data_IF_849183463292
#
_entry.id   IF_849183463292
#
_cell.length_a   1.000
_cell.length_b   1.000
_cell.length_c   1.000
_cell.angle_alpha   90.00
_cell.angle_beta   90.00
_cell.angle_gamma   90.00
#
_symmetry.space_group_name_H-M   'P 1'
#
loop_
_entity.id
_entity.type
_entity.pdbx_description
1 polymer ?
#
# COMPACT_ATOMS: atom_id res chain seq x y z
N UNK A 1 -29.04 4.13 -31.53
CA UNK A 1 -29.84 4.02 -30.86
C UNK A 1 -29.94 4.41 -29.31
N UNK A 2 -31.28 5.02 -29.23
CA UNK A 2 -31.76 5.80 -28.06
C UNK A 2 -31.29 4.41 -26.81
N UNK A 3 -31.73 5.33 -26.00
CA UNK A 3 -31.21 4.61 -24.97
C UNK A 3 -32.62 3.19 -24.24
N UNK A 4 -34.00 3.38 -24.51
CA UNK A 4 -35.12 2.90 -24.74
C UNK A 4 -34.76 1.77 -25.66
N UNK A 5 -34.31 2.38 -27.39
CA UNK A 5 -33.82 0.34 -28.37
C UNK A 5 -32.79 0.10 -27.62
N UNK A 6 -31.61 0.46 -26.88
CA UNK A 6 -30.95 -0.38 -26.30
C UNK A 6 -31.10 -1.10 -25.11
N UNK A 7 -32.31 -0.78 -24.29
CA UNK A 7 -32.97 -1.27 -23.45
C UNK A 7 -33.78 -2.63 -23.86
N UNK A 8 -34.47 -2.28 -25.18
CA UNK A 8 -35.41 -3.17 -25.68
C UNK A 8 -34.33 -4.09 -26.57
N UNK A 9 -33.27 -3.95 -27.01
CA UNK A 9 -32.65 -5.20 -27.19
C UNK A 9 -31.98 -6.09 -26.47
N UNK A 10 -31.56 -5.53 -25.35
CA UNK A 10 -31.30 -6.50 -23.85
C UNK A 10 -32.18 -7.15 -23.37
N UNK A 11 -33.25 -6.67 -23.17
CA UNK A 11 -34.35 -7.64 -23.17
C UNK A 11 -34.94 -7.97 -24.17
N UNK A 12 -34.62 -8.48 -25.12
CA UNK A 12 -34.92 -9.54 -26.35
C UNK A 12 -33.50 -10.43 -26.58
N UNK A 13 -32.25 -9.97 -26.07
CA UNK A 13 -30.87 -10.96 -26.57
C UNK A 13 -30.68 -11.46 -25.07
N UNK A 14 -31.50 -11.31 -23.88
CA UNK A 14 -31.16 -12.34 -22.59
C UNK A 14 -29.62 -12.51 -22.35
N UNK A 15 -29.11 -11.88 -22.55
CA UNK A 15 -27.65 -12.11 -22.43
C UNK A 15 -27.01 -13.12 -21.18
N UNK A 16 -26.46 -14.12 -21.25
CA UNK A 16 -26.50 -15.42 -20.78
C UNK A 16 -24.62 -14.49 -20.28
N UNK A 17 -24.35 -14.97 -18.79
CA UNK A 17 -23.23 -15.57 -18.06
C UNK A 17 -21.98 -16.06 -18.99
N UNK A 18 -22.38 -16.50 -19.93
CA UNK A 18 -21.10 -17.71 -21.05
C UNK A 18 -20.96 -17.17 -22.51
N UNK A 19 -21.92 -16.13 -22.28
CA UNK A 19 -21.54 -15.00 -23.85
C UNK A 19 -20.73 -13.98 -23.05
N UNK A 20 -20.32 -13.62 -22.01
CA UNK A 20 -20.06 -12.66 -21.82
C UNK A 20 -17.79 -12.99 -22.04
N UNK A 21 -17.45 -12.51 -22.79
CA UNK A 21 -15.74 -11.90 -23.56
C UNK A 21 -15.70 -11.67 -22.20
N UNK A 22 -14.38 -12.43 -21.45
CA UNK A 22 -13.56 -12.10 -20.40
C UNK A 22 -12.25 -12.03 -20.70
N UNK A 23 -11.85 -11.77 -21.88
CA UNK A 23 -9.76 -11.65 -22.57
C UNK A 23 -10.13 -10.62 -23.56
N UNK A 24 -10.93 -9.21 -23.75
CA UNK A 24 -10.53 -8.06 -24.13
C UNK A 24 -11.65 -7.23 -24.22
N UNK A 25 -11.46 -6.36 -23.27
CA UNK A 25 -12.38 -5.49 -22.58
C UNK A 25 -13.92 -4.97 -23.47
N UNK A 26 -14.99 -4.99 -22.52
CA UNK A 26 -14.55 -4.98 -21.00
C UNK A 26 -14.57 -5.89 -20.29
N UNK A 27 -13.40 -6.17 -19.34
CA UNK A 27 -13.55 -7.51 -18.37
C UNK A 27 -13.39 -7.36 -16.97
N UNK A 28 -13.44 -6.06 -16.21
CA UNK A 28 -13.88 -5.80 -14.59
C UNK A 28 -14.89 -4.93 -14.45
N UNK A 29 -16.04 -4.69 -15.17
CA UNK A 29 -16.99 -3.94 -14.81
C UNK A 29 -17.78 -4.73 -14.16
N UNK A 30 -18.64 -4.21 -12.72
CA UNK A 30 -19.64 -4.67 -12.56
C UNK A 30 -21.18 -5.89 -13.44
N UNK A 31 -20.95 -6.23 -14.11
CA UNK A 31 -22.37 -6.53 -15.17
C UNK A 31 -23.17 -7.26 -13.91
N UNK A 32 -24.58 -6.67 -13.31
CA UNK A 32 -25.65 -7.17 -12.51
C UNK A 32 -25.86 -8.74 -12.82
N UNK A 33 -26.29 -8.85 -13.84
CA UNK A 33 -26.72 -9.74 -15.07
C UNK A 33 -25.83 -10.91 -14.67
N UNK A 34 -24.63 -10.57 -14.56
CA UNK A 34 -23.38 -11.96 -14.39
C UNK A 34 -22.85 -12.22 -13.35
N UNK A 35 -22.72 -10.67 -12.55
CA UNK A 35 -22.31 -10.93 -11.24
C UNK A 35 -22.60 -10.94 -10.26
N UNK A 36 -24.13 -10.51 -10.22
CA UNK A 36 -24.68 -11.18 -8.70
C UNK A 36 -25.42 -12.49 -8.90
N UNK A 37 -25.63 -13.21 -9.90
CA UNK A 37 -26.23 -14.34 -9.78
C UNK A 37 -24.54 -15.14 -9.32
N UNK A 38 -23.58 -14.71 -9.84
CA UNK A 38 -22.62 -15.78 -9.26
C UNK A 38 -22.23 -15.55 -7.60
N UNK A 39 -22.22 -14.01 -7.42
CA UNK A 39 -22.00 -13.89 -6.03
C UNK A 39 -23.09 -13.46 -5.67
N UNK A 40 -23.55 -13.67 -4.35
CA UNK A 40 -25.18 -13.12 -3.89
C UNK A 40 -24.77 -11.70 -2.74
N UNK A 41 -23.28 -11.09 -2.66
CA UNK A 41 -23.27 -10.01 -2.26
C UNK A 41 -22.11 -9.58 -2.12
N UNK A 42 -22.13 -8.02 -2.62
CA UNK A 42 -21.12 -6.76 -3.36
C UNK A 42 -21.04 -5.92 -2.99
N UNK A 43 -19.90 -5.57 -1.89
CA UNK A 43 -19.32 -4.67 -1.03
C UNK A 43 -19.18 -3.59 -1.87
N UNK A 44 -18.89 -2.44 -1.63
CA UNK A 44 -18.37 -1.18 -2.01
C UNK A 44 -17.49 -0.96 -1.26
N UNK A 45 -15.97 -0.83 -1.62
CA UNK A 45 -15.42 -0.34 -1.61
C UNK A 45 -15.23 1.26 -0.92
N UNK A 46 -15.72 1.62 0.07
CA UNK A 46 -15.83 2.86 0.13
C UNK A 46 -14.46 3.59 0.82
N UNK A 47 -13.30 2.93 1.16
CA UNK A 47 -11.96 3.65 1.46
C UNK A 47 -11.50 3.93 0.34
N UNK A 48 -10.90 3.06 -0.21
CA UNK A 48 -10.19 3.58 -1.60
C UNK A 48 -11.14 3.75 -2.74
N UNK A 49 -12.77 4.31 -2.94
CA UNK A 49 -13.30 4.57 -3.73
C UNK A 49 -14.41 5.80 -3.99
N UNK A 50 -13.84 6.15 -2.78
CA UNK A 50 -14.25 7.84 -2.61
C UNK A 50 -13.32 8.74 -2.16
N UNK A 51 -13.29 9.65 -2.98
CA UNK A 51 -13.93 10.14 -4.60
C UNK A 51 -13.71 8.71 -5.30
N UNK A 52 -14.87 8.65 -6.55
CA UNK A 52 -14.12 7.71 -7.61
C UNK A 52 -13.10 8.32 -7.93
N UNK A 53 -11.92 6.66 -8.13
CA UNK A 53 -11.01 6.77 -8.64
C UNK A 53 -10.77 6.95 -10.72
N UNK A 54 -9.26 7.34 -11.10
CA UNK A 54 -9.16 7.35 -12.57
C UNK A 54 -9.09 5.90 -12.92
N UNK A 55 -9.69 5.87 -14.21
CA UNK A 55 -9.85 4.44 -15.20
C UNK A 55 -8.62 3.59 -14.75
N UNK A 56 -7.54 4.07 -14.94
CA UNK A 56 -6.33 2.94 -14.63
C UNK A 56 -6.18 2.21 -13.14
N UNK A 57 -6.37 3.44 -12.81
CA UNK A 57 -6.22 2.86 -11.10
C UNK A 57 -7.27 2.09 -10.74
N UNK A 58 -8.14 2.89 -10.81
CA UNK A 58 -9.43 1.69 -10.60
C UNK A 58 -9.49 0.30 -11.01
N UNK A 59 -9.22 0.01 -12.63
CA UNK A 59 -9.45 -1.13 -13.21
C UNK A 59 -8.17 -1.83 -13.01
N UNK A 60 -6.74 -1.54 -13.25
CA UNK A 60 -5.81 -1.97 -13.37
C UNK A 60 -5.01 -2.49 -12.58
N UNK A 61 -4.73 -1.45 -11.59
CA UNK A 61 -3.98 -1.35 -10.08
C UNK A 61 -5.16 -1.95 -9.19
N UNK A 62 -6.24 -1.77 -8.78
CA UNK A 62 -7.23 -1.85 -7.92
C UNK A 62 -7.91 -3.08 -8.33
N UNK A 63 -8.72 -3.45 -8.86
CA UNK A 63 -10.04 -4.35 -9.67
C UNK A 63 -8.93 -5.47 -9.95
N UNK A 64 -8.04 -5.38 -11.11
CA UNK A 64 -6.85 -6.49 -11.51
C UNK A 64 -6.12 -6.55 -10.51
N UNK A 65 -5.08 -5.79 -9.99
CA UNK A 65 -3.97 -6.29 -9.38
C UNK A 65 -4.01 -6.59 -8.07
N UNK A 66 -4.79 -5.96 -7.19
CA UNK A 66 -5.43 -6.13 -5.34
C UNK A 66 -6.54 -7.73 -5.69
N UNK A 67 -7.25 -7.90 -6.91
CA UNK A 67 -7.78 -8.88 -6.69
C UNK A 67 -7.06 -10.07 -7.26
N UNK A 68 -6.35 -9.60 -7.81
CA UNK A 68 -5.04 -10.72 -8.10
C UNK A 68 -4.00 -11.47 -6.51
N UNK A 69 -3.43 -10.28 -6.01
CA UNK A 69 -3.18 -10.31 -4.77
C UNK A 69 -4.14 -11.00 -3.56
N UNK A 70 -5.15 -10.71 -3.70
CA UNK A 70 -6.26 -11.28 -2.58
C UNK A 70 -6.11 -13.11 -3.08
N UNK A 71 -6.84 -13.19 -4.59
CA UNK A 71 -6.97 -14.30 -5.02
C UNK A 71 -5.30 -15.74 -4.68
N UNK A 72 -4.32 -14.92 -4.89
CA UNK A 72 -2.64 -15.53 -4.69
C UNK A 72 -2.68 -15.70 -3.28
N UNK A 73 -2.86 -14.36 -2.63
CA UNK A 73 -2.66 -15.10 -1.02
C UNK A 73 -3.53 -15.94 -0.87
N UNK A 74 -4.65 -16.08 -0.12
CA UNK A 74 -5.74 -17.12 -0.08
C UNK A 74 -5.22 -18.90 -0.70
N UNK A 75 -4.64 -18.86 -1.84
CA UNK A 75 -4.41 -19.93 -2.48
C UNK A 75 -2.62 -20.29 -1.72
N UNK A 76 -1.85 -19.21 -1.78
CA UNK A 76 -0.63 -20.02 -0.93
C UNK A 76 -0.39 -19.75 0.22
N UNK A 77 -1.20 -19.55 1.11
CA UNK A 77 -2.02 -19.97 2.22
C UNK A 77 -2.23 -21.33 2.48
N UNK A 78 -3.68 -21.38 1.59
CA UNK A 78 -4.64 -22.21 1.45
C UNK A 78 -5.70 -21.68 3.14
N UNK A 79 -6.14 -20.40 2.70
CA UNK A 79 -6.58 -20.12 3.79
C UNK A 79 -7.85 -20.90 3.95
N UNK A 80 -8.44 -21.30 4.99
CA UNK A 80 -9.40 -22.61 5.61
C UNK A 80 -10.62 -22.00 4.88
N UNK A 81 -11.25 -20.84 5.00
CA UNK A 81 -12.79 -20.38 4.78
C UNK A 81 -12.77 -19.72 3.59
N UNK A 82 -12.15 -19.63 2.77
CA UNK A 82 -11.94 -18.44 1.36
C UNK A 82 -10.90 -18.65 0.20
N UNK A 83 -11.42 -18.77 -0.67
CA UNK A 83 -10.48 -18.84 -1.69
C UNK A 83 -9.61 -17.15 -2.55
N UNK A 84 -10.34 -16.50 -1.81
CA UNK A 84 -9.78 -14.90 -2.09
C UNK A 84 -11.01 -13.92 -2.35
N UNK A 85 -10.77 -13.21 -2.74
CA UNK A 85 -11.81 -12.14 -3.02
C UNK A 85 -11.97 -11.28 -4.58
N UNK A 86 -12.76 -10.73 -4.90
CA UNK A 86 -13.16 -10.77 -6.43
C UNK A 86 -13.47 -9.27 -6.64
N UNK A 87 -12.58 -8.43 -7.49
CA UNK A 87 -13.60 -7.07 -7.28
C UNK A 87 -14.05 -6.78 -8.72
N UNK A 88 -14.87 -6.01 -8.82
CA UNK A 88 -15.84 -5.74 -9.97
C UNK A 88 -15.86 -3.92 -10.02
N UNK A 89 -15.98 -3.15 -10.95
CA UNK A 89 -15.37 -1.62 -11.25
C UNK A 89 -16.62 -1.08 -11.57
N UNK A 90 -17.34 -0.22 -10.96
CA UNK A 90 -18.39 0.22 -11.90
C UNK A 90 -18.25 1.92 -10.75
N UNK A 91 -18.60 2.63 -11.83
CA UNK A 91 -19.09 4.26 -11.36
C UNK A 91 -17.57 4.72 -10.94
N UNK A 92 -16.45 3.95 -11.39
CA UNK A 92 -15.24 4.26 -10.83
C UNK A 92 -14.97 4.29 -9.26
N UNK A 93 -15.92 3.00 -8.71
CA UNK A 93 -16.02 2.54 -7.33
C UNK A 93 -15.32 0.81 -7.78
N UNK A 94 -14.71 0.23 -6.60
CA UNK A 94 -14.83 -1.14 -6.68
C UNK A 94 -15.51 -1.78 -5.73
N UNK A 95 -16.43 -2.92 -6.51
CA UNK A 95 -17.09 -3.84 -5.40
C UNK A 95 -16.56 -5.08 -5.34
N UNK A 96 -16.32 -5.49 -3.92
CA UNK A 96 -16.01 -6.52 -3.28
C UNK A 96 -16.55 -7.90 -3.34
N UNK A 97 -16.40 -9.12 -4.01
CA UNK A 97 -17.38 -10.28 -3.60
C UNK A 97 -16.23 -11.35 -3.14
N UNK A 98 -16.84 -12.05 -1.83
CA UNK A 98 -16.01 -13.30 -1.28
C UNK A 98 -16.44 -14.47 -1.75
N UNK A 99 -15.19 -15.66 -2.40
CA UNK A 99 -15.27 -16.96 -2.60
C UNK A 99 -15.37 -17.46 -1.25
N UNK A 100 -16.26 -17.73 -0.94
CA UNK A 100 -16.61 -18.79 0.71
C UNK A 100 -16.10 -20.21 0.47
N UNK A 101 -15.48 -20.98 1.55
CA UNK A 101 -15.29 -22.11 1.61
C UNK A 101 -16.82 -22.64 2.19
N UNK A 102 -17.25 -23.78 2.19
CA UNK A 102 -18.34 -23.76 3.06
C UNK A 102 -18.11 -25.71 3.63
N UNK A 103 -17.30 -26.30 3.00
CA UNK A 103 -17.47 -27.69 2.89
C UNK A 103 -16.13 -27.40 4.24
N UNK A 104 -17.10 -28.10 5.26
CA UNK A 104 -16.21 -28.70 6.43
C UNK A 104 -14.87 -29.39 6.39
N UNK A 105 -15.37 -30.40 5.70
CA UNK A 105 -13.93 -31.50 5.00
C UNK A 105 -12.72 -30.63 4.43
N UNK A 106 -13.29 -29.68 3.12
CA UNK A 106 -11.93 -29.56 2.73
C UNK A 106 -11.51 -28.01 3.81
N UNK A 107 -12.27 -27.47 4.20
CA UNK A 107 -11.95 -26.25 5.73
C UNK A 107 -10.32 -27.33 6.58
N UNK A 108 -10.91 -28.38 7.32
CA UNK A 108 -10.01 -29.13 7.50
C UNK A 108 -8.49 -29.27 7.10
N UNK A 109 -8.57 -29.54 5.49
CA UNK A 109 -7.35 -29.99 4.94
C UNK A 109 -6.79 -29.49 4.77
N UNK A 110 -7.69 -27.68 4.28
CA UNK A 110 -7.06 -26.33 4.04
C UNK A 110 -6.01 -26.12 5.29
N UNK A 111 -6.49 -26.08 6.40
CA UNK A 111 -5.82 -25.90 7.75
C UNK A 111 -4.98 -26.30 8.09
N UNK A 112 -4.87 -27.84 7.74
CA UNK A 112 -3.52 -28.44 8.10
C UNK A 112 -2.65 -27.84 6.94
N UNK A 113 -2.61 -27.59 5.93
CA UNK A 113 -1.53 -26.85 5.06
C UNK A 113 -1.21 -25.34 5.29
N UNK A 114 -2.48 -24.68 5.40
CA UNK A 114 -2.24 -23.31 6.21
C UNK A 114 -0.97 -22.95 7.64
N UNK A 115 -1.40 -24.43 8.90
CA UNK A 115 -0.34 -24.36 9.41
C UNK A 115 1.00 -24.58 8.83
N UNK A 116 1.04 -25.24 7.99
CA UNK A 116 2.73 -25.97 7.14
C UNK A 116 2.95 -24.15 6.34
N UNK A 117 2.30 -23.81 5.60
CA UNK A 117 2.52 -22.15 5.23
C UNK A 117 2.93 -21.47 5.98
N UNK A 118 2.52 -20.84 7.38
CA UNK A 118 2.78 -20.28 8.03
C UNK A 118 4.10 -20.35 8.99
N UNK A 119 4.38 -21.81 8.75
CA UNK A 119 5.74 -22.05 9.71
C UNK A 119 6.92 -21.19 9.20
N UNK A 120 7.51 -20.57 7.96
CA UNK A 120 8.53 -20.22 7.67
C UNK A 120 8.55 -18.55 8.06
N UNK A 121 7.37 -18.19 8.26
CA UNK A 121 6.51 -16.62 8.44
C UNK A 121 7.09 -16.61 10.16
N UNK A 122 7.01 -18.00 10.89
CA UNK A 122 7.10 -17.84 12.71
C UNK A 122 8.74 -18.13 13.03
N UNK A 123 9.08 -18.36 11.75
CA UNK A 123 10.43 -18.77 11.81
C UNK A 123 11.67 -17.30 12.01
N UNK A 124 11.11 -16.79 10.59
CA UNK A 124 12.14 -15.66 10.03
C UNK A 124 11.36 -14.73 9.20
N UNK A 125 10.09 -14.05 9.89
CA UNK A 125 9.58 -13.02 9.24
C UNK A 125 10.18 -11.90 8.39
N UNK A 126 11.60 -11.54 9.20
CA UNK A 126 12.17 -10.39 8.83
C UNK A 126 13.35 -10.55 7.66
N UNK A 127 13.91 -12.23 7.55
CA UNK A 127 14.61 -12.53 6.50
C UNK A 127 13.64 -12.04 5.35
N UNK A 128 12.70 -12.91 5.58
CA UNK A 128 11.49 -13.07 3.99
C UNK A 128 11.70 -11.59 3.90
N UNK A 129 10.89 -11.09 4.70
CA UNK A 129 10.14 -9.19 4.47
C UNK A 129 11.59 -8.58 4.12
N UNK A 130 12.84 -8.92 4.76
CA UNK A 130 13.92 -8.17 3.77
C UNK A 130 14.26 -8.46 2.36
N UNK A 131 14.38 -9.99 1.91
CA UNK A 131 14.33 -10.21 1.05
C UNK A 131 13.06 -9.80 -0.50
N UNK A 132 12.01 -9.36 0.01
CA UNK A 132 10.79 -9.06 -0.68
C UNK A 132 11.64 -7.33 -1.08
N UNK A 133 11.81 -6.68 0.06
CA UNK A 133 12.31 -5.10 0.48
C UNK A 133 13.16 -5.13 -1.01
N UNK A 134 14.68 -5.88 -1.29
CA UNK A 134 15.36 -6.28 -2.42
C UNK A 134 15.02 -6.05 -3.65
N UNK A 135 13.75 -7.10 -3.65
CA UNK A 135 12.71 -7.20 -4.91
C UNK A 135 12.08 -6.01 -5.36
N UNK A 136 11.56 -5.19 -4.72
CA UNK A 136 10.50 -4.26 -4.31
C UNK A 136 11.77 -3.51 -5.72
N UNK A 137 12.92 -2.90 -4.40
CA UNK A 137 13.65 -2.18 -5.19
C UNK A 137 14.34 -2.81 -5.97
N UNK A 138 15.13 -3.29 -6.49
CA UNK A 138 14.87 -4.35 -7.89
C UNK A 138 14.41 -3.91 -9.03
N UNK A 139 12.98 -4.13 -8.71
CA UNK A 139 11.65 -3.92 -9.66
C UNK A 139 11.76 -2.85 -10.27
N UNK A 140 11.51 -1.67 -9.02
CA UNK A 140 11.75 -0.63 -9.29
C UNK A 140 12.78 0.04 -9.74
N UNK A 141 14.15 -0.02 -9.41
CA UNK A 141 14.98 0.22 -10.29
C UNK A 141 15.26 0.21 -11.50
N UNK A 142 14.81 -1.23 -12.29
CA UNK A 142 14.51 -1.64 -13.64
C UNK A 142 14.01 -0.58 -14.73
N UNK A 143 12.10 -0.54 -13.87
CA UNK A 143 11.63 0.59 -14.41
C UNK A 143 11.93 1.56 -14.20
N UNK A 144 12.85 2.14 -12.93
CA UNK A 144 13.07 3.78 -12.96
C UNK A 144 14.40 3.88 -13.86
N UNK A 145 15.03 2.64 -14.80
CA UNK A 145 15.87 3.01 -15.70
C UNK A 145 15.51 3.78 -16.55
N UNK A 146 14.66 3.45 -17.15
CA UNK A 146 14.30 3.69 -18.89
C UNK A 146 14.53 5.22 -19.18
N UNK A 147 14.79 5.61 -19.86
CA UNK A 147 15.28 6.80 -20.39
C UNK A 147 14.44 7.02 -21.96
N UNK A 148 13.99 7.68 -21.70
CA UNK A 148 12.86 8.29 -22.74
C UNK A 148 13.62 8.83 -23.97
N UNK A 149 14.47 9.47 -23.75
CA UNK A 149 15.40 10.36 -24.83
C UNK A 149 16.13 9.26 -26.17
N UNK A 150 16.41 7.94 -25.22
CA UNK A 150 16.74 6.91 -26.15
C UNK A 150 15.64 6.11 -26.61
N UNK A 151 14.74 5.91 -26.03
CA UNK A 151 13.47 4.96 -26.45
C UNK A 151 13.07 4.95 -27.65
N UNK A 152 12.94 3.62 -28.52
CA UNK A 152 12.20 3.80 -29.35
C UNK A 152 10.76 2.80 -29.17
N UNK A 153 9.88 3.19 -29.99
CA UNK A 153 8.42 2.63 -29.79
C UNK A 153 8.10 1.50 -29.15
N UNK A 154 9.12 0.07 -29.54
CA UNK A 154 8.95 -1.03 -28.57
C UNK A 154 9.66 -0.93 -27.74
N UNK A 155 10.57 -0.04 -27.06
CA UNK A 155 10.69 -0.04 -25.48
C UNK A 155 9.96 0.80 -24.46
N UNK A 156 9.06 1.50 -25.02
CA UNK A 156 7.94 1.71 -24.36
C UNK A 156 6.77 0.45 -24.04
N UNK A 157 6.27 -0.32 -24.86
CA UNK A 157 5.84 -1.35 -24.77
C UNK A 157 6.19 -2.20 -24.12
N UNK A 158 7.53 -2.37 -24.17
CA UNK A 158 8.66 -3.08 -22.42
C UNK A 158 7.98 -2.77 -21.13
N UNK A 159 8.16 -1.11 -21.55
CA UNK A 159 8.21 -0.54 -19.79
C UNK A 159 6.77 -0.65 -19.40
N UNK A 160 5.66 -0.57 -20.36
CA UNK A 160 3.83 -0.70 -20.22
C UNK A 160 3.84 -2.35 -19.64
N UNK A 161 4.59 -3.27 -19.99
CA UNK A 161 4.31 -5.04 -19.39
C UNK A 161 5.35 -4.99 -18.15
N UNK A 162 6.71 -3.91 -17.92
CA UNK A 162 7.65 -4.08 -16.57
C UNK A 162 6.60 -3.40 -15.75
N UNK A 163 5.63 -2.70 -16.11
CA UNK A 163 4.69 -2.19 -15.07
C UNK A 163 3.23 -2.74 -14.85
N UNK A 164 2.70 -3.50 -15.41
CA UNK A 164 2.16 -4.60 -15.27
C UNK A 164 2.30 -5.91 -14.55
N UNK A 165 3.53 -6.10 -14.76
CA UNK A 165 4.04 -7.62 -13.61
C UNK A 165 4.27 -6.90 -12.82
N UNK A 166 4.49 -5.42 -12.74
CA UNK A 166 4.70 -5.37 -10.89
C UNK A 166 3.88 -4.94 -10.53
N UNK A 167 2.77 -4.98 -10.70
CA UNK A 167 1.23 -4.03 -10.35
C UNK A 167 1.31 -5.73 -9.76
N UNK A 168 0.65 -6.77 -10.50
CA UNK A 168 0.64 -8.44 -9.91
C UNK A 168 1.84 -8.42 -8.53
N UNK A 169 2.63 -8.60 -9.06
CA UNK A 169 4.14 -8.76 -8.25
C UNK A 169 3.80 -7.95 -6.90
N UNK A 170 3.86 -6.91 -6.73
CA UNK A 170 3.31 -6.15 -5.40
C UNK A 170 2.42 -6.52 -4.65
N UNK A 171 1.35 -6.60 -5.30
CA UNK A 171 0.44 -7.15 -4.49
C UNK A 171 0.39 -8.10 -3.85
N UNK A 172 1.11 -9.54 -4.33
CA UNK A 172 1.67 -10.76 -3.91
C UNK A 172 2.35 -10.36 -2.35
N UNK A 173 3.11 -9.65 -2.53
CA UNK A 173 4.60 -9.57 -1.70
C UNK A 173 3.57 -8.66 -0.49
N UNK A 174 2.79 -7.30 -0.90
CA UNK A 174 1.92 -6.74 0.02
C UNK A 174 1.13 -8.12 0.66
N UNK A 175 0.15 -8.71 0.17
CA UNK A 175 -0.53 -9.67 1.08
C UNK A 175 0.17 -10.61 2.15
N UNK A 176 1.39 -10.88 1.57
CA UNK A 176 2.02 -12.25 2.09
C UNK A 176 2.14 -11.78 3.45
N UNK A 177 2.88 -10.86 3.36
CA UNK A 177 3.06 -10.07 4.66
C UNK A 177 2.36 -9.75 5.85
N UNK A 178 1.20 -9.34 5.32
CA UNK A 178 -0.35 -8.93 5.91
C UNK A 178 -1.03 -10.14 6.23
N UNK A 179 -1.26 -11.22 5.55
CA UNK A 179 -1.86 -12.20 6.00
C UNK A 179 -1.20 -12.82 7.22
N UNK A 180 0.37 -13.45 6.37
CA UNK A 180 1.13 -14.18 7.83
C UNK A 180 1.24 -13.42 9.29
N UNK A 181 1.11 -11.73 9.21
CA UNK A 181 1.36 -11.00 10.75
C UNK A 181 -0.03 -10.75 11.11
N UNK A 182 -1.17 -11.12 10.52
CA UNK A 182 -2.65 -10.57 11.07
C UNK A 182 -2.68 -12.13 11.42
N UNK A 183 -2.64 -13.70 10.27
CA UNK A 183 -2.87 -14.48 10.77
C UNK A 183 -2.37 -14.66 12.85
N UNK A 184 -1.45 -14.56 12.76
CA UNK A 184 -0.48 -14.83 14.35
C UNK A 184 -1.29 -14.13 15.13
N UNK A 185 -1.68 -12.75 14.56
CA UNK A 185 -2.52 -11.90 15.72
C UNK A 185 -3.30 -12.97 16.15
N UNK A 186 -4.55 -12.71 15.36
CA UNK A 186 -5.58 -13.71 15.75
C UNK A 186 -5.38 -14.88 16.58
N UNK A 187 -4.42 -15.96 16.27
CA UNK A 187 -3.98 -17.14 16.38
C UNK A 187 -3.35 -16.53 17.90
N UNK A 188 -2.67 -15.91 18.09
CA UNK A 188 -2.27 -15.45 19.08
C UNK A 188 -3.57 -14.72 20.59
N UNK A 189 -4.27 -13.82 19.78
CA UNK A 189 -5.53 -13.65 20.61
C UNK A 189 -6.21 -15.01 21.04
N UNK A 190 -6.56 -15.74 20.36
CA UNK A 190 -7.70 -16.80 20.27
C UNK A 190 -6.86 -17.58 21.63
N UNK A 191 -5.53 -17.71 21.55
CA UNK A 191 -4.63 -18.42 22.97
C UNK A 191 -5.05 -18.13 24.11
N UNK A 192 -4.55 -16.76 23.41
CA UNK A 192 -4.63 -15.95 24.85
C UNK A 192 -5.58 -16.15 25.83
N UNK A 193 -6.85 -15.63 25.08
CA UNK A 193 -8.26 -15.60 25.53
C UNK A 193 -8.62 -17.21 26.39
N UNK A 194 -8.45 -17.84 25.41
CA UNK A 194 -8.78 -19.36 25.55
C UNK A 194 -7.74 -20.21 26.89
N UNK A 195 -6.62 -19.54 27.44
CA UNK A 195 -6.20 -20.35 28.02
C UNK A 195 -5.94 -18.83 29.23
N UNK A 196 -5.87 -17.45 28.81
CA UNK A 196 -5.54 -16.73 30.24
C UNK A 196 -6.65 -15.75 30.51
N UNK A 197 -7.86 -15.73 29.45
CA UNK A 197 -8.86 -14.26 29.58
C UNK A 197 -8.21 -13.25 29.31
N UNK A 198 -7.02 -13.21 28.34
CA UNK A 198 -6.82 -11.75 27.68
C UNK A 198 -7.01 -12.15 26.67
N UNK A 199 -7.81 -10.55 26.06
CA UNK A 199 -8.05 -10.82 24.54
C UNK A 199 -7.83 -9.34 24.20
N UNK A 200 -8.10 -8.64 22.87
CA UNK A 200 -7.47 -7.62 22.18
C UNK A 200 -7.74 -6.61 22.84
N UNK A 201 -8.88 -6.26 23.91
CA UNK A 201 -9.24 -5.03 24.87
C UNK A 201 -8.43 -4.96 25.88
N UNK A 202 -7.47 -6.27 25.96
CA UNK A 202 -6.64 -6.14 27.54
C UNK A 202 -5.46 -5.60 27.45
N UNK A 203 -5.37 -4.78 28.43
CA UNK A 203 -3.96 -3.69 28.24
C UNK A 203 -2.45 -4.11 28.12
N UNK A 204 -2.45 -5.62 28.95
CA UNK A 204 -1.55 -6.44 28.57
C UNK A 204 -1.55 -7.28 27.26
N UNK A 205 -2.66 -7.64 27.10
CA UNK A 205 -2.10 -8.10 25.50
C UNK A 205 -1.80 -6.93 24.39
N UNK A 206 -2.42 -5.46 24.27
CA UNK A 206 -2.07 -4.36 23.58
C UNK A 206 -0.55 -3.83 23.79
N UNK A 207 0.05 -3.94 25.14
CA UNK A 207 1.06 -4.13 25.37
C UNK A 207 1.92 -4.65 24.90
N UNK A 208 2.14 -6.10 24.62
CA UNK A 208 2.69 -7.00 23.48
C UNK A 208 2.91 -6.36 22.23
N UNK A 209 2.03 -6.08 21.51
CA UNK A 209 2.12 -5.50 20.24
C UNK A 209 2.61 -3.75 19.64
N UNK A 210 2.75 -3.20 20.49
CA UNK A 210 3.39 -1.84 20.60
C UNK A 210 4.93 -1.73 20.63
N UNK A 211 4.87 -0.06 20.55
CA UNK A 211 6.23 0.59 20.75
C UNK A 211 7.23 0.12 20.10
N UNK A 212 7.25 -0.19 17.97
CA UNK A 212 8.17 -0.33 16.98
C UNK A 212 8.62 0.40 16.70
N UNK A 213 9.59 0.51 15.65
CA UNK A 213 9.78 1.14 15.27
C UNK A 213 9.61 1.01 13.27
N UNK A 214 9.19 1.69 12.62
CA UNK A 214 9.55 1.45 11.16
C UNK A 214 9.74 3.03 10.01
N UNK A 215 9.80 2.24 8.72
CA UNK A 215 10.57 3.59 8.03
C UNK A 215 9.68 4.71 7.67
N UNK A 216 8.25 4.64 8.10
CA UNK A 216 7.65 5.85 7.45
C UNK A 216 7.56 6.90 9.41
N UNK A 217 8.18 6.02 10.52
CA UNK A 217 8.41 6.66 11.75
C UNK A 217 10.08 7.54 11.37
N UNK A 218 11.01 6.56 10.29
CA UNK A 218 12.31 7.52 10.44
C UNK A 218 12.04 8.45 9.22
N UNK A 219 11.52 8.57 8.36
CA UNK A 219 11.32 9.74 7.47
C UNK A 219 10.33 11.18 8.44
N UNK A 220 9.28 10.74 8.90
CA UNK A 220 8.54 11.74 9.94
C UNK A 220 9.98 12.37 11.19
N UNK A 221 10.95 11.22 11.54
CA UNK A 221 12.08 11.93 11.78
C UNK A 221 12.86 12.89 11.40
N UNK A 222 13.42 12.13 10.15
CA UNK A 222 14.04 13.04 8.99
C UNK A 222 13.21 14.38 8.83
N UNK A 223 12.47 14.35 8.95
CA UNK A 223 11.54 16.07 8.25
C UNK A 223 11.41 16.53 9.84
N UNK A 224 11.79 16.43 10.92
CA UNK A 224 11.91 16.71 12.28
C UNK A 224 13.13 17.63 11.99
N UNK A 225 14.05 16.63 11.65
CA UNK A 225 15.32 17.27 11.84
C UNK A 225 15.84 18.05 10.82
N UNK A 226 15.04 17.99 9.58
CA UNK A 226 15.04 19.21 8.63
C UNK A 226 14.20 20.65 9.14
N UNK A 227 13.22 20.62 9.85
CA UNK A 227 12.57 21.75 10.30
C UNK A 227 13.64 22.12 11.58
N UNK A 228 14.31 21.47 12.47
CA UNK A 228 15.20 21.92 13.83
C UNK A 228 16.11 22.30 12.96
N UNK A 229 16.60 21.84 11.67
CA UNK A 229 17.46 22.87 11.19
C UNK A 229 17.43 24.26 10.46
N UNK A 230 16.23 24.20 10.11
CA UNK A 230 15.73 25.32 9.56
C UNK A 230 15.54 26.64 10.17
N UNK A 231 14.93 26.07 11.90
CA UNK A 231 15.36 27.03 13.14
C UNK A 231 16.99 27.26 13.07
N UNK A 232 17.56 26.45 13.39
CA UNK A 232 19.18 26.55 13.70
C UNK A 232 19.42 27.60 12.92
N UNK A 233 19.48 27.68 11.40
CA UNK A 233 19.74 28.37 11.05
C UNK A 233 19.10 29.99 10.27
N UNK A 234 18.33 30.12 11.24
CA UNK A 234 17.41 31.36 11.21
C UNK A 234 16.17 31.59 10.39
N UNK A 235 15.60 30.59 9.74
CA UNK A 235 14.84 30.69 8.61
C UNK A 235 13.59 30.55 8.77
N UNK A 236 13.51 30.37 10.08
CA UNK A 236 11.89 30.04 10.80
C UNK A 236 10.71 31.05 10.32
N UNK A 237 11.34 32.23 10.64
CA UNK A 237 9.96 32.96 9.84
C UNK A 237 9.23 33.74 8.55
N UNK A 238 10.69 32.72 7.87
CA UNK A 238 10.57 32.43 6.06
C UNK A 238 9.55 31.89 6.10
N UNK A 239 9.83 30.45 6.92
CA UNK A 239 9.02 29.18 7.11
C UNK A 239 7.49 29.59 7.66
N UNK A 240 7.42 30.37 8.32
CA UNK A 240 6.01 31.02 9.08
C UNK A 240 5.25 32.08 8.48
N UNK A 241 6.12 32.90 7.70
CA UNK A 241 5.44 33.51 6.31
C UNK A 241 4.88 33.10 5.14
N UNK A 242 5.43 32.61 4.42
CA UNK A 242 5.20 32.14 3.28
C UNK A 242 4.27 30.81 3.20
N UNK A 243 3.72 30.59 2.30
CA UNK A 243 3.32 28.95 2.00
C UNK A 243 3.78 28.31 1.35
N UNK A 244 3.24 26.74 1.49
CA UNK A 244 4.44 25.58 1.05
C UNK A 244 4.61 25.95 -0.46
N UNK A 245 4.06 26.62 -1.26
CA UNK A 245 4.14 26.61 -2.48
C UNK A 245 5.39 27.53 -2.66
N UNK A 246 5.10 28.93 -1.87
CA UNK A 246 5.76 30.15 -1.93
C UNK A 246 7.10 29.83 -1.46
N UNK A 247 7.88 28.26 -0.73
CA UNK A 247 8.87 28.22 0.38
C UNK A 247 10.15 27.83 -0.90
N UNK A 248 9.42 27.53 -1.67
CA UNK A 248 10.87 27.31 -2.68
C UNK A 248 11.67 28.89 -3.44
N UNK A 249 10.71 29.71 -3.35
CA UNK A 249 11.31 31.13 -4.24
C UNK A 249 11.84 32.02 -3.06
N UNK A 250 11.22 31.21 -1.84
CA UNK A 250 11.80 32.48 -1.07
C UNK A 250 12.67 32.66 -0.17
N UNK A 251 13.19 30.84 -0.08
CA UNK A 251 14.41 30.48 0.28
C UNK A 251 15.56 30.39 -0.81
N UNK A 252 15.10 30.14 -1.97
CA UNK A 252 16.76 30.87 -3.14
C UNK A 252 16.73 32.24 -3.23
N UNK A 253 16.57 33.08 -1.52
CA UNK A 253 16.52 34.75 -1.94
C UNK A 253 17.66 34.82 -0.91
N UNK A 254 18.46 33.42 -0.23
CA UNK A 254 19.45 33.93 1.11
C UNK A 254 20.13 32.63 0.96
N UNK A 255 21.28 32.43 0.97
CA UNK A 255 22.53 31.59 0.85
C UNK A 255 22.22 30.44 1.78
N UNK A 256 21.58 31.41 3.40
CA UNK A 256 21.28 30.07 4.27
C UNK A 256 20.18 29.28 3.83
N UNK A 257 19.18 29.91 3.26
CA UNK A 257 18.35 29.50 2.46
C UNK A 257 18.41 28.34 1.18
N UNK A 258 19.31 28.85 0.40
CA UNK A 258 19.91 27.48 -0.49
C UNK A 258 20.57 26.72 0.02
N UNK A 259 21.46 27.07 1.04
CA UNK A 259 22.24 25.61 1.48
C UNK A 259 20.72 24.61 2.30
N UNK A 260 19.66 25.35 2.82
CA UNK A 260 18.51 24.13 3.36
C UNK A 260 17.78 23.69 2.43
N UNK A 261 17.68 24.41 1.46
CA UNK A 261 17.36 23.40 0.33
C UNK A 261 17.85 22.43 -0.47
N UNK A 262 18.98 22.47 -0.27
CA UNK A 262 20.11 21.71 -0.62
C UNK A 262 19.69 20.34 0.01
N UNK A 263 19.78 20.59 1.77
CA UNK A 263 19.38 19.67 1.96
C UNK A 263 18.15 18.73 2.30
N UNK A 264 16.89 19.52 1.53
CA UNK A 264 15.91 18.84 1.57
C UNK A 264 15.83 18.36 0.13
N UNK A 265 16.26 18.61 -0.78
CA UNK A 265 16.22 18.09 -1.94
C UNK A 265 17.48 16.70 -2.07
N UNK A 266 18.48 16.84 -1.30
CA UNK A 266 19.02 15.28 -0.90
C UNK A 266 18.50 14.29 -0.34
N UNK A 267 17.68 14.83 1.00
CA UNK A 267 16.24 14.03 1.97
C UNK A 267 15.36 13.83 0.29
N UNK A 268 14.55 14.48 -0.41
CA UNK A 268 13.72 14.19 -1.81
C UNK A 268 14.26 13.28 -2.70
N UNK A 269 15.83 13.47 -2.64
CA UNK A 269 16.29 12.11 -3.71
C UNK A 269 16.13 10.52 -3.29
N UNK A 270 15.98 10.61 -1.80
CA UNK A 270 16.18 8.89 -1.22
C UNK A 270 14.28 8.69 -0.85
N UNK A 271 13.97 9.63 -0.25
CA UNK A 271 12.09 10.11 0.44
C UNK A 271 11.06 10.36 -0.80
N UNK A 272 11.42 10.68 -1.47
CA UNK A 272 10.68 11.45 -2.77
C UNK A 272 9.78 10.94 -3.41
N UNK A 273 9.98 9.29 -3.77
CA UNK A 273 9.41 8.17 -4.10
C UNK A 273 7.93 8.39 -3.18
N UNK A 274 7.42 8.80 -3.13
CA UNK A 274 6.42 8.88 -1.91
C UNK A 274 4.94 9.20 -2.60
N UNK A 275 4.23 8.89 -3.35
CA UNK A 275 2.73 8.99 -3.50
C UNK A 275 1.99 10.20 -2.65
N UNK A 276 1.11 11.62 -2.81
CA UNK A 276 0.22 12.17 -2.14
C UNK A 276 -0.91 11.77 -1.51
N UNK A 277 -1.00 10.23 -2.44
CA UNK A 277 -2.73 9.64 -2.55
C UNK A 277 -2.13 8.09 -2.33
N UNK A 278 -2.21 7.55 -1.80
CA UNK A 278 -2.55 5.75 -1.98
C UNK A 278 -3.23 5.35 -2.85
N UNK A 279 -4.00 6.14 -3.70
CA UNK A 279 -5.02 5.77 -4.04
C UNK A 279 -5.27 5.60 -5.83
N UNK A 280 -4.83 6.34 -6.17
CA UNK A 280 -4.57 6.99 -7.35
C UNK A 280 -2.84 6.88 -7.64
N UNK A 281 -2.91 6.72 -8.87
CA UNK A 281 -1.28 7.13 -9.92
C UNK A 281 -1.70 8.79 -10.41
N UNK A 282 -3.00 8.95 -10.90
CA UNK A 282 -3.27 10.17 -11.13
C UNK A 282 -2.40 11.10 -10.49
N UNK A 283 -2.44 11.15 -9.15
CA UNK A 283 -1.73 12.25 -7.80
C UNK A 283 -0.23 12.38 -8.05
N UNK A 284 0.16 13.67 -7.67
CA UNK A 284 1.56 13.61 -7.92
C UNK A 284 2.54 12.70 -6.89
N UNK A 285 3.71 12.72 -6.81
CA UNK A 285 4.40 12.41 -5.95
C UNK A 285 5.25 13.81 -5.04
N UNK A 286 6.24 13.03 -3.90
CA UNK A 286 6.59 14.51 -3.59
C UNK A 286 8.23 14.78 -3.92
N UNK A 287 8.77 14.05 -5.46
CA UNK A 287 9.70 15.22 -5.89
C UNK A 287 8.64 15.87 -7.23
N UNK A 288 7.52 15.38 -7.30
CA UNK A 288 7.05 16.19 -8.60
C UNK A 288 6.22 17.70 -7.67
N UNK A 289 5.56 17.05 -6.31
CA UNK A 289 5.08 18.82 -5.47
C UNK A 289 5.77 18.69 -4.57
N UNK A 290 7.06 19.01 -4.46
CA UNK A 290 7.77 18.95 -3.19
C UNK A 290 7.11 20.19 -1.90
N UNK A 291 6.36 20.67 -2.04
CA UNK A 291 5.62 21.44 -1.15
C UNK A 291 4.60 21.06 -0.45
N UNK A 292 4.09 19.16 -0.59
CA UNK A 292 3.56 18.49 0.41
C UNK A 292 4.58 18.23 1.64
N UNK A 293 5.71 17.68 1.22
CA UNK A 293 6.36 17.30 2.57
C UNK A 293 7.05 18.65 3.12
N UNK A 294 7.28 19.90 2.50
CA UNK A 294 7.40 21.06 3.34
C UNK A 294 6.48 21.62 3.61
N UNK A 295 5.03 21.66 3.51
CA UNK A 295 4.44 21.63 4.32
C UNK A 295 4.37 21.03 5.99
N UNK A 296 4.46 19.58 5.99
CA UNK A 296 4.65 18.85 6.97
C UNK A 296 5.75 19.44 7.94
N UNK A 297 6.83 19.82 7.00
CA UNK A 297 8.29 20.88 7.39
C UNK A 297 7.83 22.21 8.33
N UNK A 298 7.42 22.89 7.88
CA UNK A 298 6.28 23.91 7.94
C UNK A 298 5.28 24.07 9.37
N UNK A 299 4.92 22.90 9.74
CA UNK A 299 3.54 22.73 10.76
C UNK A 299 4.64 22.40 11.56
N UNK A 300 5.93 21.49 11.65
CA UNK A 300 6.02 21.59 12.98
C UNK A 300 7.36 22.24 13.63
N UNK A 301 8.01 23.55 12.48
CA UNK A 301 8.08 24.71 12.87
C UNK A 301 7.34 25.64 13.92
N UNK A 302 5.81 25.90 12.86
CA UNK A 302 4.87 26.76 13.48
C UNK A 302 4.58 25.82 14.99
N UNK A 303 4.52 24.50 14.90
CA UNK A 303 4.29 24.11 16.65
C UNK A 303 5.03 24.15 16.98
N UNK A 304 6.55 24.25 16.73
CA UNK A 304 7.10 24.61 18.20
C UNK A 304 7.85 23.26 18.07
N UNK A 305 7.58 21.69 17.54
CA UNK A 305 8.08 21.07 17.35
C UNK A 305 9.72 21.01 17.27
N UNK A 306 10.07 21.79 16.55
CA UNK A 306 11.29 21.85 16.10
C UNK A 306 12.11 22.57 16.99
N UNK A 307 11.71 22.97 17.98
CA UNK A 307 12.94 23.98 19.17
C UNK A 307 12.75 22.67 20.21
N UNK A 308 12.24 21.36 20.11
CA UNK A 308 12.24 20.50 20.99
C UNK A 308 13.94 20.09 21.02
N UNK A 309 14.27 19.09 22.06
CA UNK A 309 15.82 19.40 21.99
C UNK A 309 15.78 17.72 21.73
N UNK A 310 14.77 16.71 21.68
CA UNK A 310 14.60 15.41 21.73
C UNK A 310 13.34 15.46 20.64
N UNK A 311 13.19 14.12 20.13
CA UNK A 311 12.25 13.41 18.98
C UNK A 311 10.74 13.42 19.98
N UNK A 312 9.48 13.47 19.68
CA UNK A 312 8.79 13.51 21.17
C UNK A 312 8.58 11.30 20.80
N UNK A 313 8.95 11.44 19.83
CA UNK A 313 8.15 9.55 19.42
C UNK A 313 9.27 8.64 19.86
N UNK A 314 10.57 9.39 20.01
CA UNK A 314 11.69 8.56 20.45
C UNK A 314 11.40 8.20 22.01
N UNK A 315 11.28 9.35 22.63
CA UNK A 315 10.98 8.74 24.35
C UNK A 315 9.52 8.04 24.50
N UNK A 316 8.78 8.28 23.94
CA UNK A 316 7.37 7.59 23.97
C UNK A 316 7.50 5.92 23.64
N UNK A 317 8.78 5.68 22.08
CA UNK A 317 9.21 4.42 21.97
C UNK A 317 9.65 3.48 22.93
N UNK A 318 10.89 4.31 23.86
CA UNK A 318 11.56 3.99 24.71
C UNK A 318 10.47 3.48 25.46
N UNK A 319 9.94 3.94 26.28
CA UNK A 319 8.32 3.57 27.39
C UNK A 319 7.56 2.53 26.73
N UNK A 320 7.40 2.13 25.29
CA UNK A 320 6.10 1.57 24.86
C UNK A 320 7.22 -0.06 24.52
N UNK A 321 8.18 0.43 24.64
CA UNK A 321 9.13 -0.94 24.52
C UNK A 321 9.57 -1.41 25.52
N UNK A 322 9.65 -0.60 26.80
CA UNK A 322 9.58 -1.03 28.01
C UNK A 322 8.38 -1.80 28.84
N UNK A 323 7.23 -1.77 28.42
CA UNK A 323 5.72 -1.93 28.70
C UNK A 323 5.92 -3.44 27.99
N UNK A 324 5.81 -3.10 26.55
CA UNK A 324 6.17 -4.62 25.83
C UNK A 324 7.09 -5.76 26.32
N UNK A 325 8.17 -5.58 26.69
CA UNK A 325 9.01 -6.50 27.35
C UNK A 325 8.55 -6.66 28.33
N UNK A 326 8.10 -6.24 29.36
CA UNK A 326 7.34 -6.59 30.52
C UNK A 326 5.82 -7.55 30.36
N UNK A 327 5.16 -6.81 29.54
CA UNK A 327 3.80 -7.65 29.06
C UNK A 327 4.10 -9.07 29.19
N UNK A 328 5.02 -9.11 27.87
CA UNK A 328 5.57 -10.53 27.10
C UNK A 328 6.11 -11.54 28.35
N UNK A 329 6.96 -10.89 29.37
CA UNK A 329 7.32 -11.85 30.74
C UNK A 329 6.56 -12.16 31.53
N UNK A 330 5.18 -11.61 31.72
CA UNK A 330 4.16 -11.73 32.57
C UNK A 330 3.00 -12.65 31.38
N UNK A 331 3.07 -12.25 30.34
CA UNK A 331 2.45 -13.78 29.66
C UNK A 331 2.80 -14.98 30.01
N UNK A 332 4.20 -15.11 29.55
CA UNK A 332 5.51 -16.26 29.55
C UNK A 332 5.67 -16.86 30.54
N UNK A 333 5.47 -16.42 31.91
CA UNK A 333 5.26 -17.03 33.42
C UNK A 333 4.04 -17.69 33.50
N UNK A 334 3.01 -17.67 32.84
CA UNK A 334 1.81 -18.54 32.90
C UNK A 334 1.64 -19.43 32.01
N UNK A 335 2.92 -19.40 30.95
CA UNK A 335 2.61 -20.66 29.63
C UNK A 335 3.39 -21.77 30.05
N UNK A 336 2.97 -22.66 29.86
CA UNK A 336 3.34 -23.86 30.07
C UNK A 336 4.80 -24.10 29.33
N UNK A 337 6.12 -24.58 29.98
CA UNK A 337 7.35 -24.34 29.70
C UNK A 337 7.04 -25.74 28.15
N UNK A 338 6.69 -26.55 27.89
CA UNK A 338 6.36 -27.01 26.45
C UNK A 338 6.11 -26.16 25.43
N UNK A 339 5.12 -25.26 26.37
CA UNK A 339 4.43 -23.79 24.78
C UNK A 339 5.26 -22.77 24.54
N UNK A 340 5.64 -22.46 25.90
CA UNK A 340 7.03 -21.34 25.39
C UNK A 340 7.85 -20.69 24.43
N UNK A 341 8.52 -21.85 23.88
CA UNK A 341 9.09 -21.60 22.26
C UNK A 341 7.92 -21.09 21.52
N UNK A 342 6.51 -21.62 20.92
CA UNK A 342 6.05 -21.20 20.40
C UNK A 342 5.39 -20.46 20.53
N UNK A 343 4.54 -19.67 21.93
CA UNK A 343 4.30 -18.24 22.08
C UNK A 343 5.45 -17.67 21.89
N UNK A 344 6.57 -17.68 21.64
CA UNK A 344 7.62 -16.47 21.33
C UNK A 344 7.28 -16.04 20.09
N UNK A 345 7.15 -17.25 19.37
CA UNK A 345 7.07 -17.26 17.69
C UNK A 345 6.05 -16.42 17.46
N UNK A 346 5.39 -17.22 17.98
CA UNK A 346 3.69 -16.16 17.41
C UNK A 346 3.47 -15.03 18.16
N UNK A 347 4.06 -14.26 19.54
CA UNK A 347 4.02 -13.19 19.73
C UNK A 347 4.93 -12.61 18.70
N UNK A 348 6.36 -12.94 17.88
CA UNK A 348 7.18 -12.43 17.75
C UNK A 348 6.63 -11.80 15.98
N UNK A 349 6.16 -12.78 15.44
CA UNK A 349 5.01 -12.81 14.22
C UNK A 349 3.71 -11.55 14.27
N UNK A 350 3.16 -11.96 15.10
CA UNK A 350 1.93 -11.02 15.43
C UNK A 350 2.22 -9.85 15.74
N UNK A 351 3.78 -9.52 16.46
CA UNK A 351 4.34 -7.86 16.55
C UNK A 351 4.26 -7.08 15.27
N UNK A 352 4.38 -8.23 14.26
CA UNK A 352 4.97 -7.38 12.99
C UNK A 352 3.35 -6.82 12.38
N UNK A 353 1.94 -7.30 12.84
CA UNK A 353 1.24 -6.74 12.28
C UNK A 353 0.70 -5.20 12.13
N UNK A 354 1.44 -4.87 13.31
CA UNK A 354 1.72 -3.01 13.74
C UNK A 354 2.95 -2.25 12.74
N UNK A 355 4.06 -3.53 12.75
CA UNK A 355 5.17 -2.53 11.90
C UNK A 355 5.12 -2.86 10.95
N UNK A 356 4.77 -4.29 10.32
CA UNK A 356 4.37 -4.16 8.62
C UNK A 356 3.42 -3.70 7.90
N UNK A 357 2.27 -3.10 8.87
CA UNK A 357 0.27 -2.35 8.27
C UNK A 357 1.58 -0.84 7.84
N UNK A 358 2.47 -0.28 8.25
CA UNK A 358 2.99 1.30 7.79
C UNK A 358 3.78 1.01 7.02
N UNK A 359 4.79 -0.37 6.91
CA UNK A 359 5.98 -0.77 5.91
C UNK A 359 5.37 -0.70 4.20
N UNK A 360 4.76 -1.66 4.49
CA UNK A 360 3.68 -2.36 3.20
C UNK A 360 3.27 -0.93 2.65
N UNK A 361 2.32 -0.21 3.04
CA UNK A 361 1.78 1.12 2.40
C UNK A 361 3.01 2.02 1.75
N UNK A 362 4.28 2.19 2.94
CA UNK A 362 5.29 2.92 1.90
C UNK A 362 6.30 2.48 1.03
N UNK A 363 6.18 0.89 1.01
CA UNK A 363 7.02 0.55 -0.03
C UNK A 363 6.14 0.04 -1.10
N UNK A 364 5.54 -0.77 -0.89
CA UNK A 364 4.20 -1.66 -2.11
C UNK A 364 3.25 -0.69 -2.73
N UNK A 365 3.02 0.19 -1.63
CA UNK A 365 1.52 1.50 -2.10
C UNK A 365 2.48 3.00 -2.89
N UNK A 366 2.69 3.39 -1.92
CA UNK A 366 3.27 5.08 -2.23
C UNK A 366 4.49 5.14 -2.85
N UNK A 367 5.18 4.40 -2.91
CA UNK A 367 6.71 3.99 -4.19
C UNK A 367 6.08 4.02 -5.41
N UNK A 368 5.56 2.70 -4.97
CA UNK A 368 5.06 1.92 -6.53
C UNK A 368 3.97 2.94 -7.04
N UNK A 369 3.43 3.62 -6.82
CA UNK A 369 2.17 4.49 -7.49
C UNK A 369 3.29 5.96 -7.70
N UNK A 370 4.21 6.04 -6.94
CA UNK A 370 5.17 7.23 -7.76
C UNK A 370 6.14 6.27 -9.01
N UNK A 371 6.11 5.31 -8.99
CA UNK A 371 7.22 4.59 -9.89
C UNK A 371 6.42 4.41 -11.19
N UNK A 372 5.35 3.53 -10.78
CA UNK A 372 3.55 3.28 -12.01
C UNK A 372 3.77 5.36 -12.72
N UNK A 373 3.19 6.35 -11.72
CA UNK A 373 2.58 7.43 -12.47
C UNK A 373 3.85 8.35 -13.50
N UNK A 374 5.07 8.07 -13.18
CA UNK A 374 6.39 8.57 -13.52
C UNK A 374 6.29 7.50 -15.13
N UNK A 375 6.03 6.67 -15.29
CA UNK A 375 6.51 6.04 -16.32
C UNK A 375 5.12 5.75 -17.56
N UNK A 376 4.03 5.80 -16.78
CA UNK A 376 3.12 6.33 -17.72
C UNK A 376 2.72 7.55 -18.28
N UNK A 377 3.61 8.43 -16.89
CA UNK A 377 3.76 9.93 -17.77
C UNK A 377 4.94 10.23 -18.84
N UNK A 378 5.37 9.28 -19.01
CA UNK A 378 7.03 8.93 -20.17
C UNK A 378 6.19 8.13 -21.55
N UNK A 379 4.87 7.05 -20.90
CA UNK A 379 4.20 6.66 -22.20
C UNK A 379 3.25 7.50 -22.72
N UNK A 380 2.75 8.27 -21.46
CA UNK A 380 1.54 9.54 -21.93
C UNK A 380 2.15 11.05 -22.57
N UNK A 381 3.43 11.18 -22.71
CA UNK A 381 4.27 12.22 -23.44
C UNK A 381 4.61 11.56 -24.60
N UNK A 382 4.62 10.25 -24.74
CA UNK A 382 5.36 9.85 -26.58
C UNK A 382 3.86 9.29 -27.04
N UNK A 383 3.06 9.11 -26.37
CA UNK A 383 1.35 9.41 -27.29
C UNK A 383 0.63 10.60 -27.43
N UNK A 384 1.50 11.54 -26.85
CA UNK A 384 0.61 12.80 -27.31
C UNK A 384 1.57 13.40 -28.46
N UNK A 385 2.60 13.36 -28.21
CA UNK A 385 3.63 13.79 -29.17
C UNK A 385 3.46 12.73 -30.64
N UNK A 386 2.64 11.89 -30.44
CA UNK A 386 2.38 11.23 -31.81
C UNK A 386 0.67 11.30 -32.36
N UNK A 387 0.32 12.27 -31.14
CA UNK A 387 -1.39 12.49 -31.44
C UNK A 387 -2.28 11.68 -31.16
N UNK A 388 -1.66 10.62 -30.18
CA UNK A 388 -2.69 9.31 -29.96
C UNK A 388 -3.91 9.87 -28.88
N UNK A 389 -2.89 10.84 -28.01
CA UNK A 389 -4.55 11.67 -26.83
C UNK A 389 -3.85 13.07 -27.08
N UNK A 390 -4.63 13.98 -26.63
CA UNK A 390 -3.97 15.43 -26.47
C UNK A 390 -3.13 15.97 -24.98
N UNK A 391 -3.42 14.72 -23.97
CA UNK A 391 -2.37 15.67 -23.13
C UNK A 391 -1.75 14.15 -22.54
N UNK A 392 -0.39 14.43 -22.22
CA UNK A 392 0.18 13.28 -21.47
C UNK A 392 -0.16 12.45 -19.89
N UNK A 393 -1.34 13.65 -19.70
CA UNK A 393 -1.82 12.43 -18.15
C UNK A 393 -3.23 12.01 -18.99
N UNK A 394 -3.36 12.06 -19.94
CA UNK A 394 -4.75 11.71 -20.24
C UNK A 394 -4.58 9.93 -20.23
N UNK A 395 -3.48 9.58 -20.53
CA UNK A 395 -3.25 7.92 -20.49
C UNK A 395 -3.71 7.45 -18.82
N UNK A 396 -3.59 8.25 -18.21
CA UNK A 396 -4.63 7.62 -16.60
C UNK A 396 -6.15 6.91 -16.60
N UNK A 397 -6.36 8.12 -17.96
CA UNK A 397 -7.86 7.62 -18.44
C UNK A 397 -8.01 6.22 -19.13
N UNK A 398 -6.78 5.50 -19.58
CA UNK A 398 -6.71 4.63 -20.13
C UNK A 398 -6.72 3.40 -19.68
N UNK A 399 -7.30 1.91 -19.94
CA UNK A 399 -6.74 0.28 -19.20
C UNK A 399 -5.57 -0.18 -19.97
N UNK A 400 -5.63 -0.91 -19.73
CA UNK A 400 -3.84 -1.92 -19.83
C UNK A 400 -4.07 -2.26 -21.40
N UNK A 401 -5.24 -2.44 -21.85
CA UNK A 401 -5.60 -3.67 -23.00
C UNK A 401 -5.43 -1.99 -23.95
N UNK A 402 -5.83 -1.02 -23.74
CA UNK A 402 -5.98 0.36 -24.77
C UNK A 402 -4.26 1.33 -25.01
N UNK A 403 -3.59 1.37 -23.62
CA UNK A 403 -2.55 1.73 -23.97
C UNK A 403 -1.34 0.85 -25.25
#
# INVERSE_FOLDING_TARGET
MGREELWAQWERERPRAEDAIWDCAPGYELIPEVDVPLNHSWFLDGTHSCPPMDPFSVYEYWARGCGHGLKFINSFFSLPRSYGTEGRVREGAIYWAFYVVRDEKEIREREARFREALRPFLEDFDGIWEKHKHELQSMYQKILSFNPREARNIDYIHLHWDCIESIFRVWEIHFQGMQSSYSAWILLEEECKRRFGLDDKSEDFQDMLRGFDNEVYRVDREMWELAKTAVDMGLADVFKEKSAEELTSALQLSDRGKEWWQKFMNFLDVRGWRSISSISIADPYWLEQPSTPLRKIKDLIIKGEAMRKDYILDEKRKEFSAKREAAINKLLEKVPDADKAWFRSLINLAQRASSYSEEHDLLCEMTHFAVLRRSYLHIGEWLAKNGCIDRPEDVMFLISPEI
#
